data_IF_082075163774
#
_entry.id   IF_082075163774
#
_cell.length_a   1.000
_cell.length_b   1.000
_cell.length_c   1.000
_cell.angle_alpha   90.00
_cell.angle_beta   90.00
_cell.angle_gamma   90.00
#
_symmetry.space_group_name_H-M   'P 1'
#
loop_
_entity.id
_entity.type
_entity.pdbx_description
1 polymer ?
#
# COMPACT_ATOMS: atom_id res chain seq x y z
N UNK A 1 5.96 24.15 1.61
CA UNK A 1 5.78 22.88 0.88
C UNK A 1 6.09 21.44 1.95
N UNK A 2 4.50 20.77 1.88
CA UNK A 2 4.75 19.71 2.75
C UNK A 2 4.92 18.34 2.14
N UNK A 3 6.32 17.97 2.15
CA UNK A 3 6.42 16.78 1.41
C UNK A 3 5.86 15.75 1.97
N UNK A 4 4.66 15.37 1.45
CA UNK A 4 3.92 14.40 1.97
C UNK A 4 5.17 12.79 1.03
N UNK A 5 5.91 12.30 2.02
CA UNK A 5 6.82 11.26 1.57
C UNK A 5 6.16 10.00 1.71
N UNK A 6 5.72 9.82 0.88
CA UNK A 6 4.69 8.16 0.22
C UNK A 6 5.84 7.23 0.30
N UNK A 7 5.60 6.18 1.22
CA UNK A 7 5.96 4.88 1.50
C UNK A 7 5.92 4.19 0.44
N UNK A 8 6.07 3.00 0.27
CA UNK A 8 6.24 1.73 -0.74
C UNK A 8 4.97 0.88 -0.26
N UNK A 9 4.23 1.34 1.15
CA UNK A 9 3.41 0.68 1.51
C UNK A 9 2.00 0.97 1.37
N UNK A 10 0.85 -0.21 1.24
CA UNK A 10 -0.05 -0.10 0.26
C UNK A 10 -1.09 -0.98 1.69
N UNK A 11 -2.47 -0.30 1.96
CA UNK A 11 -3.05 -0.68 2.92
C UNK A 11 -4.15 -0.82 1.55
N UNK A 12 -4.36 -2.37 1.63
CA UNK A 12 -5.57 -2.61 0.66
C UNK A 12 -6.57 -3.79 1.94
N UNK A 13 -8.10 -3.53 0.67
CA UNK A 13 -9.04 -4.08 1.85
C UNK A 13 -9.63 -5.23 0.27
N UNK A 14 -9.52 -6.53 0.86
CA UNK A 14 -9.32 -7.76 0.31
C UNK A 14 -11.02 -8.25 0.21
N UNK A 15 -11.55 -8.73 -0.63
CA UNK A 15 -12.95 -9.36 -0.43
C UNK A 15 -12.70 -10.57 0.87
N UNK A 16 -13.41 -11.09 1.56
CA UNK A 16 -13.57 -12.28 2.52
C UNK A 16 -13.14 -13.29 1.69
N UNK A 17 -13.33 -13.60 0.49
CA UNK A 17 -13.36 -14.97 0.07
C UNK A 17 -11.88 -14.98 -0.29
N UNK A 18 -11.09 -13.98 -0.47
CA UNK A 18 -9.76 -14.23 -1.47
C UNK A 18 -8.21 -13.88 -0.36
N UNK A 19 -7.78 -15.16 -1.00
CA UNK A 19 -6.28 -15.16 0.02
C UNK A 19 -5.32 -13.71 -0.59
N UNK A 20 -5.51 -12.87 0.45
CA UNK A 20 -4.11 -11.62 0.21
C UNK A 20 -2.88 -11.75 0.30
N UNK A 21 -2.48 -13.05 0.72
CA UNK A 21 -0.82 -13.52 0.66
C UNK A 21 -1.30 -13.84 -1.41
N UNK A 22 -2.10 -15.08 -1.51
CA UNK A 22 -1.65 -15.15 -3.40
C UNK A 22 -2.04 -13.67 -3.95
N UNK A 23 -2.87 -12.81 -3.87
CA UNK A 23 -2.86 -11.44 -4.42
C UNK A 23 -1.59 -10.83 -4.10
N UNK A 24 -1.14 -10.54 -3.32
CA UNK A 24 0.23 -9.87 -3.31
C UNK A 24 1.23 -10.99 -3.91
N UNK A 25 1.54 -12.11 -4.62
CA UNK A 25 2.10 -12.88 -4.70
C UNK A 25 2.06 -12.96 -6.59
N UNK A 26 1.00 -12.70 -6.41
CA UNK A 26 0.26 -12.55 -8.07
C UNK A 26 0.84 -11.34 -8.58
N UNK A 27 0.75 -10.13 -7.91
CA UNK A 27 1.09 -8.80 -8.40
C UNK A 27 2.52 -8.33 -7.75
N UNK A 28 3.43 -9.76 -7.40
CA UNK A 28 5.05 -9.30 -7.11
C UNK A 28 5.17 -8.42 -5.92
N UNK A 29 4.09 -8.39 -4.82
CA UNK A 29 4.42 -7.46 -3.73
C UNK A 29 4.84 -8.45 -2.52
N UNK A 30 5.00 -7.77 -1.45
CA UNK A 30 5.45 -8.42 0.16
C UNK A 30 4.36 -8.58 0.78
N UNK A 31 3.61 -9.64 0.77
CA UNK A 31 2.68 -9.43 2.13
C UNK A 31 3.28 -9.19 3.20
N UNK A 32 2.80 -8.21 4.03
CA UNK A 32 3.43 -7.98 5.46
C UNK A 32 2.21 -8.54 6.06
N UNK A 33 1.35 -8.57 5.91
CA UNK A 33 0.15 -9.54 7.00
C UNK A 33 -1.15 -8.37 7.36
N UNK A 34 -1.83 -8.83 8.38
CA UNK A 34 -3.39 -7.95 8.62
C UNK A 34 -3.15 -6.66 9.48
N UNK A 35 -3.99 -5.88 8.83
CA UNK A 35 -3.34 -4.36 9.64
C UNK A 35 -4.36 -4.86 10.52
N UNK A 36 -3.61 -4.96 12.03
CA UNK A 36 -4.75 -5.25 13.16
C UNK A 36 -5.59 -5.89 13.51
N UNK A 37 -6.62 -5.80 14.20
CA UNK A 37 -7.96 -6.52 14.23
C UNK A 37 -9.30 -6.62 13.03
N UNK A 38 -8.89 -5.72 11.84
CA UNK A 38 -9.37 -4.92 11.03
C UNK A 38 -9.54 -6.63 10.06
N UNK A 39 -10.90 -7.41 10.19
CA UNK A 39 -10.41 -8.86 9.20
C UNK A 39 -10.93 -7.94 7.64
N UNK A 40 -9.84 -8.86 6.61
CA UNK A 40 -10.20 -8.26 5.54
C UNK A 40 -9.29 -7.31 4.50
N UNK A 41 -8.49 -6.39 5.89
CA UNK A 41 -7.82 -5.55 5.49
C UNK A 41 -6.25 -5.95 5.51
N UNK A 42 -5.16 -5.74 4.45
CA UNK A 42 -3.96 -5.87 4.72
C UNK A 42 -2.89 -4.91 4.34
N UNK A 43 -2.25 -5.09 4.45
CA UNK A 43 -0.53 -4.47 4.31
C UNK A 43 -0.13 -5.14 2.99
N UNK A 44 0.45 -4.44 1.86
CA UNK A 44 1.37 -5.06 1.14
C UNK A 44 2.18 -4.05 1.10
N UNK A 45 3.66 -5.04 0.84
CA UNK A 45 4.81 -3.82 0.48
C UNK A 45 5.63 -4.16 -0.43
N UNK A 46 5.58 -3.11 -1.47
CA UNK A 46 6.19 -3.09 -3.03
C UNK A 46 8.07 -3.01 -2.63
N UNK A 47 8.14 -3.90 -2.96
CA UNK A 47 9.61 -3.96 -3.45
C UNK A 47 10.09 -2.73 -4.61
N UNK A 48 10.32 -1.58 -3.84
CA UNK A 48 11.53 -0.92 -4.59
C UNK A 48 13.03 -0.74 -4.39
N UNK A 49 13.19 -1.35 -4.11
CA UNK A 49 14.87 -2.03 -4.06
C UNK A 49 15.46 -2.06 -5.20
N UNK A 50 14.69 -1.98 -6.29
CA UNK A 50 15.03 -2.45 -7.52
C UNK A 50 14.54 -2.24 -8.93
N UNK A 51 13.50 -0.92 -8.56
CA UNK A 51 12.85 -0.15 -9.80
C UNK A 51 12.95 1.12 -8.59
N UNK A 52 13.69 2.17 -10.01
CA UNK A 52 13.89 3.95 -9.73
C UNK A 52 12.65 4.52 -10.99
N UNK A 53 11.69 3.35 -11.28
CA UNK A 53 9.92 3.98 -12.01
C UNK A 53 9.20 4.73 -11.16
N UNK A 54 8.68 5.77 -11.00
CA UNK A 54 7.90 6.53 -11.10
C UNK A 54 6.63 6.16 -11.42
N UNK A 55 6.57 5.44 -12.30
CA UNK A 55 5.62 4.99 -12.71
C UNK A 55 5.31 3.51 -12.42
N UNK A 56 5.86 2.93 -11.76
CA UNK A 56 5.74 1.36 -10.90
C UNK A 56 4.46 1.55 -9.76
N UNK A 57 4.18 2.52 -9.33
CA UNK A 57 2.83 3.27 -8.22
C UNK A 57 1.45 3.52 -9.63
N UNK A 58 1.83 4.03 -10.38
CA UNK A 58 0.75 4.44 -11.23
C UNK A 58 0.57 2.80 -11.96
N UNK A 59 1.44 1.73 -12.64
CA UNK A 59 1.07 0.84 -12.73
C UNK A 59 0.23 -0.21 -11.28
N UNK A 60 0.91 0.13 -10.20
CA UNK A 60 0.28 -0.74 -9.23
C UNK A 60 -1.34 -0.38 -8.79
N UNK A 61 -1.73 1.20 -8.84
CA UNK A 61 -2.76 1.23 -8.24
C UNK A 61 -3.65 1.20 -9.92
N UNK A 62 -3.48 1.15 -11.11
CA UNK A 62 -4.14 0.12 -12.14
C UNK A 62 -4.14 -1.00 -12.21
N UNK A 63 -3.17 -1.67 -11.72
CA UNK A 63 -3.94 -3.14 -11.29
C UNK A 63 -4.53 -3.10 -10.20
N UNK A 64 -4.43 -2.80 -8.78
CA UNK A 64 -5.11 -2.77 -7.71
C UNK A 64 -6.70 -2.28 -8.43
N UNK A 65 -7.34 -1.43 -9.03
CA UNK A 65 -8.24 -0.68 -9.15
C UNK A 65 -9.03 -2.18 -10.85
N UNK A 66 -7.98 -2.66 -11.29
CA UNK A 66 -8.91 -3.64 -12.29
C UNK A 66 -8.97 -4.92 -11.45
N UNK A 67 -8.48 -4.67 -10.04
CA UNK A 67 -8.56 -6.29 -9.66
C UNK A 67 -10.10 -5.66 -8.71
N UNK A 68 -11.22 -6.75 -9.06
CA UNK A 68 -12.93 -6.42 -8.64
C UNK A 68 -12.70 -7.04 -7.24
N UNK A 69 -11.28 -8.02 -6.59
CA UNK A 69 -11.62 -8.37 -5.55
C UNK A 69 -10.67 -7.39 -4.64
N UNK A 70 -10.59 -6.33 -4.74
CA UNK A 70 -10.03 -5.22 -3.93
C UNK A 70 -11.14 -4.49 -3.80
N UNK A 71 -11.88 -4.00 -2.85
CA UNK A 71 -12.96 -3.00 -1.79
C UNK A 71 -12.33 -1.85 -2.07
N UNK A 72 -11.39 -1.66 -1.60
CA UNK A 72 -10.58 -0.62 -1.36
C UNK A 72 -9.17 -0.68 -0.84
N UNK A 73 -8.41 0.40 -1.64
CA UNK A 73 -6.88 0.40 -1.37
C UNK A 73 -6.52 1.76 -1.44
N UNK A 74 -5.22 2.20 -0.36
CA UNK A 74 -4.80 3.79 -0.35
C UNK A 74 -3.30 3.35 0.55
N UNK A 75 -2.65 4.23 -0.25
CA UNK A 75 -0.82 4.13 -0.13
C UNK A 75 -0.56 5.28 1.30
N UNK A 76 0.04 4.14 1.93
CA UNK A 76 0.66 4.80 3.36
C UNK A 76 1.78 5.89 2.70
N UNK A 77 1.09 7.10 3.42
CA UNK A 77 2.56 8.39 3.78
C UNK A 77 3.02 8.86 4.99
N UNK A 78 4.45 8.77 5.07
CA UNK A 78 5.21 9.37 6.39
C UNK A 78 4.69 10.85 6.82
N UNK A 79 3.92 11.03 7.36
CA UNK A 79 3.22 12.15 8.29
C UNK A 79 4.38 12.53 8.58
N UNK A 80 4.87 13.20 8.29
CA UNK A 80 6.28 14.37 9.42
C UNK A 80 5.44 15.69 9.57
N UNK A 81 5.60 15.85 11.16
CA UNK A 81 4.78 16.32 11.67
C UNK A 81 6.16 17.34 12.60
N UNK A 82 6.47 18.79 12.13
CA UNK A 82 7.29 19.13 12.65
C UNK A 82 7.07 20.16 14.02
N UNK A 83 7.75 19.98 13.93
CA UNK A 83 6.89 20.68 16.15
C UNK A 83 7.55 21.95 15.82
N UNK A 84 6.51 22.89 15.91
CA UNK A 84 6.97 23.88 15.51
C UNK A 84 7.46 24.96 17.22
N UNK A 85 9.01 24.86 17.05
CA UNK A 85 9.19 25.41 18.34
C UNK A 85 9.04 26.98 18.66
N UNK A 86 7.85 27.33 19.32
CA UNK A 86 7.34 28.47 19.26
C UNK A 86 8.78 28.68 20.76
N UNK A 87 9.54 29.97 20.53
CA UNK A 87 10.49 30.71 21.60
C UNK A 87 9.27 32.01 21.92
#
# INVERSE_FOLDING_TARGET
MSDKQYTDEYAVKVADNIDAKELAEQLGFEFKGQIGELEGYYLFKVNTENTKDENLYTKIESNLSKEKNIEWFERQYLKTFQKRNFC
#
